data_IF_983751680264
#
_entry.id   IF_983751680264
#
_cell.length_a   1.000
_cell.length_b   1.000
_cell.length_c   1.000
_cell.angle_alpha   90.00
_cell.angle_beta   90.00
_cell.angle_gamma   90.00
#
_symmetry.space_group_name_H-M   'P 1'
#
loop_
_entity.id
_entity.type
_entity.pdbx_description
1 polymer ?
#
# COMPACT_ATOMS: atom_id res chain seq x y z
N UNK A 1 1.43 -35.27 -24.65
CA UNK A 1 1.97 -35.51 -23.10
C UNK A 1 2.18 -34.22 -22.81
N UNK A 2 1.19 -33.30 -21.50
CA UNK A 2 1.78 -32.61 -20.55
C UNK A 2 2.33 -31.22 -20.89
N UNK A 3 1.12 -30.22 -21.29
CA UNK A 3 1.24 -28.66 -21.55
C UNK A 3 1.67 -28.24 -19.88
N UNK A 4 2.95 -28.27 -19.45
CA UNK A 4 3.34 -27.66 -18.60
C UNK A 4 2.68 -25.88 -18.03
N UNK A 5 2.01 -25.29 -19.20
CA UNK A 5 1.54 -23.33 -18.91
C UNK A 5 1.68 -23.72 -17.25
N UNK A 6 2.39 -23.34 -16.84
CA UNK A 6 2.83 -22.66 -15.42
C UNK A 6 1.76 -21.66 -15.29
N UNK A 7 0.52 -21.96 -14.52
CA UNK A 7 -0.25 -20.95 -13.90
C UNK A 7 0.50 -20.43 -13.01
N UNK A 8 0.99 -19.34 -13.20
CA UNK A 8 1.43 -18.38 -12.19
C UNK A 8 0.25 -17.50 -11.51
N UNK A 9 -0.43 -18.06 -10.36
CA UNK A 9 -1.37 -17.93 -10.10
C UNK A 9 -0.76 -16.52 -9.44
N UNK A 10 -1.78 -15.56 -9.76
CA UNK A 10 -1.68 -14.51 -9.55
C UNK A 10 -2.58 -14.43 -8.48
N UNK A 11 -2.29 -14.66 -7.17
CA UNK A 11 -3.17 -14.76 -6.07
C UNK A 11 -3.41 -13.45 -5.86
N UNK A 12 -4.40 -12.93 -5.87
CA UNK A 12 -4.88 -11.67 -5.52
C UNK A 12 -4.43 -11.46 -3.44
N UNK A 13 -2.91 -11.39 -3.47
CA UNK A 13 -2.45 -11.88 -1.80
C UNK A 13 -3.31 -10.49 -1.23
N UNK A 14 -4.25 -10.94 -0.39
CA UNK A 14 -5.09 -9.90 0.52
C UNK A 14 -4.18 -8.83 0.76
N UNK A 15 -4.78 -7.77 0.02
CA UNK A 15 -3.66 -6.67 0.22
C UNK A 15 -3.58 -6.68 1.77
N UNK A 16 -4.87 -6.53 2.45
CA UNK A 16 -4.80 -6.12 3.72
C UNK A 16 -3.85 -7.15 4.73
N UNK A 17 -3.04 -8.40 4.38
CA UNK A 17 -2.49 -9.04 5.02
C UNK A 17 -0.74 -8.68 4.97
N UNK A 18 -0.68 -7.99 3.83
CA UNK A 18 0.77 -8.29 3.41
C UNK A 18 0.95 -7.25 4.36
N UNK A 19 2.63 -7.95 4.58
CA UNK A 19 3.11 -7.03 5.84
C UNK A 19 4.04 -6.07 5.32
N UNK A 20 4.51 -4.81 5.53
CA UNK A 20 5.08 -3.77 5.48
C UNK A 20 6.43 -4.20 4.91
N UNK A 21 7.40 -4.62 5.39
CA UNK A 21 8.73 -5.18 5.30
C UNK A 21 8.15 -5.61 3.69
N UNK A 22 7.23 -6.78 3.24
CA UNK A 22 7.47 -7.63 2.46
C UNK A 22 7.31 -6.58 0.83
N UNK A 23 6.21 -5.52 1.47
CA UNK A 23 6.02 -4.50 0.13
C UNK A 23 7.45 -3.82 -0.09
N UNK A 24 8.41 -3.57 1.07
CA UNK A 24 9.08 -2.82 0.89
C UNK A 24 10.52 -3.51 0.32
N UNK A 25 10.61 -4.69 0.58
CA UNK A 25 11.63 -5.55 0.04
C UNK A 25 11.20 -5.94 -1.59
N UNK A 26 9.81 -5.89 -1.73
CA UNK A 26 9.61 -5.97 -3.18
C UNK A 26 9.65 -4.94 -4.03
N UNK A 27 10.24 -3.53 -3.77
CA UNK A 27 10.42 -2.25 -4.06
C UNK A 27 8.99 -1.81 -4.95
N UNK A 28 8.28 -2.26 -4.19
CA UNK A 28 6.76 -1.59 -4.55
C UNK A 28 6.45 -0.38 -3.95
N UNK A 29 5.63 0.32 -4.85
CA UNK A 29 5.16 1.66 -4.16
C UNK A 29 4.13 1.24 -2.90
N UNK A 30 3.98 2.12 -2.24
CA UNK A 30 2.85 1.85 -0.92
C UNK A 30 1.78 3.42 -1.44
N UNK A 31 0.54 2.91 -1.71
CA UNK A 31 -0.63 3.96 -1.96
C UNK A 31 -1.47 3.42 -0.83
N UNK A 32 -2.14 4.97 -0.43
CA UNK A 32 -3.11 5.24 0.19
C UNK A 32 -4.31 5.91 -0.67
N UNK A 33 -5.55 4.86 -0.51
CA UNK A 33 -6.74 5.41 -0.77
C UNK A 33 -7.76 5.74 0.19
N UNK A 34 -7.86 7.10 0.11
CA UNK A 34 -9.44 7.62 1.05
C UNK A 34 -10.60 7.21 0.18
N UNK A 35 -11.91 7.28 0.96
CA UNK A 35 -13.24 7.14 0.57
C UNK A 35 -13.39 8.48 -0.42
N UNK A 36 -13.01 9.44 0.40
CA UNK A 36 -13.11 10.55 -1.07
C UNK A 36 -12.60 10.66 -2.00
N UNK A 37 -12.07 9.70 -2.43
CA UNK A 37 -11.95 9.31 -4.37
C UNK A 37 -10.23 10.40 -4.34
N UNK A 38 -9.74 10.75 -3.11
CA UNK A 38 -8.34 10.97 -2.71
C UNK A 38 -7.32 9.76 -2.94
N UNK A 39 -6.18 9.99 -3.45
CA UNK A 39 -5.13 9.09 -3.76
C UNK A 39 -3.97 9.28 -3.69
N UNK A 40 -2.63 8.73 -2.54
CA UNK A 40 -1.44 9.60 -2.40
C UNK A 40 -0.64 8.03 -2.37
N UNK A 41 0.59 8.61 -2.70
CA UNK A 41 1.77 7.40 -2.46
C UNK A 41 2.27 7.63 -1.47
N UNK A 42 2.36 6.86 -0.48
CA UNK A 42 2.88 6.53 1.04
C UNK A 42 4.41 6.31 1.07
N UNK A 43 5.40 7.43 1.87
CA UNK A 43 6.57 6.54 1.62
C UNK A 43 6.79 5.39 2.97
N UNK A 44 7.00 4.22 2.98
CA UNK A 44 7.06 3.69 4.18
C UNK A 44 8.67 3.58 5.01
N UNK A 45 9.68 4.71 4.74
CA UNK A 45 11.23 4.68 5.52
C UNK A 45 10.36 5.34 6.54
N UNK A 46 9.40 6.16 7.43
CA UNK A 46 9.26 6.55 8.35
C UNK A 46 8.73 5.39 9.38
N UNK A 47 7.53 4.58 8.70
CA UNK A 47 7.30 3.46 9.00
C UNK A 47 8.28 2.07 9.24
N UNK A 48 9.17 1.90 8.74
CA UNK A 48 10.07 1.51 8.80
C UNK A 48 11.51 1.22 9.90
N UNK A 49 11.99 2.84 10.11
CA UNK A 49 12.49 3.35 10.45
C UNK A 49 11.55 2.98 12.09
N UNK A 50 10.45 3.20 12.48
CA UNK A 50 10.07 3.14 13.73
C UNK A 50 9.76 1.31 14.12
N UNK A 51 10.48 0.31 13.32
CA UNK A 51 10.16 -1.24 13.25
C UNK A 51 9.31 -1.65 12.73
N UNK A 52 8.20 -0.85 12.17
CA UNK A 52 6.84 -1.49 11.92
C UNK A 52 6.76 -2.04 10.74
N UNK A 53 8.22 -3.14 10.18
CA UNK A 53 8.31 -4.10 9.02
C UNK A 53 7.43 -5.10 9.73
N UNK A 54 7.05 -5.21 10.01
CA UNK A 54 6.64 -6.78 10.64
C UNK A 54 4.15 -6.30 10.78
N UNK A 55 4.36 -5.01 10.99
CA UNK A 55 2.83 -4.44 10.91
C UNK A 55 1.98 -4.97 9.21
N UNK A 56 1.31 -5.58 9.60
CA UNK A 56 0.13 -5.56 8.21
C UNK A 56 -0.26 -4.10 7.98
N UNK A 57 -0.67 -4.37 6.30
CA UNK A 57 -1.03 -2.73 6.19
C UNK A 57 -2.41 -2.45 6.27
N UNK A 58 -3.02 -3.17 7.18
CA UNK A 58 -4.04 -3.16 7.60
C UNK A 58 -4.23 -2.08 8.51
N UNK A 59 -3.72 -2.23 9.75
CA UNK A 59 -2.90 -2.15 11.10
C UNK A 59 -2.54 -0.40 10.89
N UNK A 60 -1.61 -0.13 9.58
CA UNK A 60 -1.07 1.28 8.84
C UNK A 60 -2.28 2.34 8.47
N UNK A 61 -3.42 1.57 8.16
CA UNK A 61 -4.42 2.40 7.56
C UNK A 61 -4.97 3.37 8.38
N UNK A 62 -4.97 2.60 9.28
CA UNK A 62 -5.32 3.44 10.76
C UNK A 62 -4.57 4.95 11.23
N UNK A 63 -3.64 4.77 11.06
CA UNK A 63 -2.27 5.97 11.05
C UNK A 63 -2.39 6.85 10.07
N UNK A 64 -3.12 6.56 8.81
CA UNK A 64 -3.31 7.33 7.49
C UNK A 64 -4.40 8.56 7.94
N UNK A 65 -4.34 9.59 7.34
CA UNK A 65 -4.97 11.02 7.81
C UNK A 65 -5.46 11.41 6.43
N UNK A 66 -6.23 11.65 5.64
CA UNK A 66 -6.59 12.41 4.73
C UNK A 66 -6.94 13.88 5.28
N UNK A 67 -6.45 14.75 3.91
CA UNK A 67 -7.48 16.16 4.26
C UNK A 67 -8.51 16.37 3.99
N UNK A 68 -9.20 15.58 3.47
CA UNK A 68 -11.28 15.59 3.21
C UNK A 68 -11.22 15.38 5.28
N UNK A 69 -10.68 15.15 5.99
CA UNK A 69 -10.81 14.60 7.25
C UNK A 69 -11.17 13.31 7.75
N UNK A 70 -11.05 12.25 6.88
CA UNK A 70 -10.62 11.13 7.41
C UNK A 70 -9.87 10.37 8.03
N UNK A 71 -10.22 9.61 8.90
CA UNK A 71 -8.83 8.83 9.98
C UNK A 71 -8.59 8.10 9.24
N UNK A 72 -8.71 7.21 8.59
CA UNK A 72 -8.06 6.08 7.62
C UNK A 72 -8.50 6.16 6.51
N UNK A 73 -7.32 5.70 5.50
CA UNK A 73 -7.38 5.15 4.39
C UNK A 73 -6.58 3.89 3.78
N UNK A 74 -6.86 3.16 2.88
CA UNK A 74 -7.30 1.77 2.57
C UNK A 74 -5.53 1.84 2.03
N UNK A 75 -4.50 1.06 2.63
CA UNK A 75 -3.10 0.77 2.02
C UNK A 75 -2.75 -0.45 0.70
N UNK A 76 -2.79 0.45 -0.26
CA UNK A 76 -2.17 -0.61 -1.17
C UNK A 76 -1.08 -0.86 -2.09
N UNK A 77 -0.86 -1.75 -2.38
CA UNK A 77 0.80 -1.76 -2.96
C UNK A 77 0.63 -1.68 -4.40
N UNK A 78 1.00 -0.93 -5.10
CA UNK A 78 0.90 -1.18 -6.65
C UNK A 78 2.12 -0.96 -6.97
N UNK A 79 3.04 -1.77 -8.56
CA UNK A 79 4.02 -1.52 -8.89
C UNK A 79 4.67 -0.31 -9.07
N UNK A 80 5.82 0.07 -8.98
CA UNK A 80 6.25 1.49 -9.24
C UNK A 80 5.98 2.06 -11.19
N UNK A 81 5.54 1.00 -11.85
CA UNK A 81 4.88 1.01 -13.20
C UNK A 81 3.76 1.84 -13.25
N UNK A 82 2.56 1.73 -11.93
CA UNK A 82 1.18 2.29 -12.31
C UNK A 82 1.20 3.48 -11.05
N UNK A 83 1.55 4.43 -12.14
CA UNK A 83 1.50 5.98 -11.26
C UNK A 83 0.40 6.61 -11.60
N UNK A 84 -0.52 6.80 -10.90
CA UNK A 84 -2.04 7.57 -11.58
C UNK A 84 -1.50 8.79 -12.43
N UNK A 85 -1.72 9.17 -13.13
CA UNK A 85 -1.89 10.29 -13.67
C UNK A 85 -2.78 11.81 -13.13
N UNK A 86 -3.56 11.79 -12.26
CA UNK A 86 -4.13 12.52 -11.79
C UNK A 86 -4.28 12.49 -9.87
N UNK A 87 -3.55 13.90 -9.64
CA UNK A 87 -3.62 14.45 -8.38
C UNK A 87 -3.22 13.48 -7.19
N UNK A 88 -1.83 12.78 -7.21
CA UNK A 88 -1.15 12.11 -5.82
C UNK A 88 -1.31 13.16 -4.94
N UNK A 89 -2.24 12.73 -4.07
CA UNK A 89 -1.78 14.03 -2.76
C UNK A 89 -2.89 14.51 -1.50
N UNK A 90 -2.49 14.65 -0.67
CA UNK A 90 -3.42 14.80 0.47
C UNK A 90 -3.91 13.93 1.14
N UNK A 91 -3.25 12.47 1.74
CA UNK A 91 -3.19 12.23 2.03
C UNK A 91 -1.40 11.55 2.91
N UNK A 92 -1.81 11.74 4.57
CA UNK A 92 -0.55 11.81 5.01
C UNK A 92 0.14 11.24 6.25
N UNK A 93 0.83 10.45 6.94
CA UNK A 93 0.93 9.21 7.87
C UNK A 93 1.33 10.58 9.16
N UNK A 94 0.37 10.39 10.07
CA UNK A 94 0.30 10.82 11.03
C UNK A 94 0.86 10.43 12.36
N UNK A 95 1.65 10.14 12.83
CA UNK A 95 2.46 10.09 14.50
C UNK A 95 1.53 9.44 15.82
#
# INVERSE_FOLDING_TARGET
MADGSRSYLARPMAVGEARLGWATAARSSLWARCGCGREAAIDPRPWLAQGLSRQVLHDLSHRLRCVCGARQAELEIRGLAEAPGHGAGGIYVFR
#
